data_IF_095857760850
#
_entry.id   IF_095857760850
#
_cell.length_a   1.000
_cell.length_b   1.000
_cell.length_c   1.000
_cell.angle_alpha   90.00
_cell.angle_beta   90.00
_cell.angle_gamma   90.00
#
_symmetry.space_group_name_H-M   'P 1'
#
loop_
_entity.id
_entity.type
_entity.pdbx_description
1 polymer ?
#
# COMPACT_ATOMS: atom_id res chain seq x y z
N UNK A 1 7.52 -9.93 5.80
CA UNK A 1 5.82 -9.03 5.93
C UNK A 1 5.64 -7.75 5.64
N UNK A 2 5.37 -7.36 4.66
CA UNK A 2 4.94 -5.63 4.19
C UNK A 2 3.86 -5.04 5.03
N UNK A 3 3.83 -3.97 5.93
CA UNK A 3 3.26 -3.28 6.38
C UNK A 3 2.96 -1.67 6.09
N UNK A 4 1.71 -1.32 5.51
CA UNK A 4 2.07 0.02 5.39
C UNK A 4 0.89 0.69 5.69
N UNK A 5 1.21 1.68 6.70
CA UNK A 5 0.99 2.60 7.43
C UNK A 5 0.51 3.67 6.78
N UNK A 6 -1.25 3.38 6.14
CA UNK A 6 -1.47 4.94 5.34
C UNK A 6 -1.87 6.23 6.41
N UNK A 7 -1.67 7.45 6.68
CA UNK A 7 -2.27 8.40 8.06
C UNK A 7 -3.22 8.83 7.50
N UNK A 8 -3.54 8.65 5.29
CA UNK A 8 -4.41 9.50 5.64
C UNK A 8 -4.13 11.09 5.65
N UNK A 9 -5.30 12.03 6.05
CA UNK A 9 -5.09 13.46 6.79
C UNK A 9 -5.56 13.12 8.24
N UNK A 10 -5.36 12.12 9.08
CA UNK A 10 -5.99 11.87 10.63
C UNK A 10 -4.59 12.60 11.38
N UNK A 11 -3.38 12.70 10.71
CA UNK A 11 -2.51 13.08 11.50
C UNK A 11 -1.65 14.65 10.93
N UNK A 12 -2.09 15.61 11.65
CA UNK A 12 -1.82 17.27 11.30
C UNK A 12 -0.88 17.67 11.48
N UNK A 13 -0.22 16.95 13.22
CA UNK A 13 0.63 17.29 14.38
C UNK A 13 1.82 16.72 13.96
N UNK A 14 2.97 17.64 13.72
CA UNK A 14 4.33 16.64 13.89
C UNK A 14 4.65 16.14 15.00
N UNK A 15 4.39 16.40 16.25
CA UNK A 15 4.43 15.90 17.47
C UNK A 15 3.70 14.08 17.50
N UNK A 16 2.40 14.40 17.33
CA UNK A 16 1.91 12.80 16.98
C UNK A 16 2.44 11.92 15.88
N UNK A 17 2.98 12.24 14.88
CA UNK A 17 3.44 12.06 13.11
C UNK A 17 5.18 11.17 14.29
N UNK A 18 5.97 11.76 14.89
CA UNK A 18 6.52 11.18 15.64
C UNK A 18 7.04 10.38 16.25
N UNK A 19 5.76 10.71 17.41
CA UNK A 19 5.37 9.08 18.08
C UNK A 19 4.91 8.27 17.42
N UNK A 20 4.44 8.00 16.03
CA UNK A 20 3.46 7.47 15.22
C UNK A 20 4.90 6.70 14.68
N UNK A 21 6.11 6.95 14.12
CA UNK A 21 7.14 6.90 13.73
C UNK A 21 7.99 5.88 14.74
N UNK A 22 7.99 6.32 15.95
CA UNK A 22 8.92 5.73 16.91
C UNK A 22 8.04 4.07 16.74
N UNK A 23 6.67 4.23 16.99
CA UNK A 23 6.05 2.92 16.91
C UNK A 23 6.44 1.82 16.24
N UNK A 24 6.57 2.57 14.47
CA UNK A 24 6.67 1.86 13.67
C UNK A 24 8.09 1.42 13.56
N UNK A 25 9.26 2.13 14.36
CA UNK A 25 10.47 1.31 14.63
C UNK A 25 10.31 0.39 15.70
N UNK A 26 10.15 0.13 16.36
CA UNK A 26 9.40 -0.63 17.71
C UNK A 26 8.96 -1.63 17.05
N UNK A 27 7.60 -1.89 16.45
CA UNK A 27 6.95 -2.54 15.30
C UNK A 27 7.94 -3.66 14.52
N UNK A 28 8.69 -2.87 13.65
CA UNK A 28 9.40 -3.44 13.07
C UNK A 28 11.07 -4.07 13.47
N UNK A 29 11.59 -3.71 14.60
CA UNK A 29 12.06 -3.98 15.35
C UNK A 29 11.68 -5.35 16.20
N UNK A 30 10.26 -5.78 16.43
CA UNK A 30 10.02 -6.84 17.18
C UNK A 30 9.45 -8.25 16.36
N UNK A 31 8.65 -7.36 15.35
CA UNK A 31 8.59 -8.31 13.75
C UNK A 31 9.09 -9.20 13.10
N UNK A 32 10.52 -8.02 12.87
CA UNK A 32 10.72 -8.14 11.75
C UNK A 32 10.79 -8.22 10.03
N UNK A 33 9.08 -6.92 10.49
CA UNK A 33 8.58 -6.63 9.11
C UNK A 33 9.14 -5.38 8.70
N UNK A 34 8.64 -4.71 7.13
CA UNK A 34 8.98 -3.82 6.67
C UNK A 34 7.61 -2.84 6.62
N UNK A 35 8.08 -1.94 7.70
CA UNK A 35 7.01 -0.96 7.63
C UNK A 35 7.10 0.51 6.71
N UNK A 36 6.09 0.30 6.24
CA UNK A 36 6.14 1.85 5.46
C UNK A 36 5.21 2.80 5.53
N UNK A 37 5.37 3.83 5.75
CA UNK A 37 4.59 4.89 6.59
C UNK A 37 4.30 6.08 5.79
N UNK A 38 2.83 6.25 5.27
CA UNK A 38 2.29 7.11 4.29
C UNK A 38 2.21 8.64 5.02
N UNK A 39 2.49 8.88 5.82
CA UNK A 39 2.20 10.39 6.26
C UNK A 39 1.67 11.43 5.23
N UNK A 40 1.06 12.48 5.95
CA UNK A 40 0.58 13.71 4.89
C UNK A 40 1.76 14.31 4.38
N UNK A 41 1.82 15.05 3.03
CA UNK A 41 3.11 15.74 2.08
C UNK A 41 3.67 16.94 3.01
N UNK A 42 3.34 17.03 4.06
CA UNK A 42 3.94 18.21 4.47
C UNK A 42 4.87 17.44 5.98
N UNK A 43 4.97 15.93 6.20
CA UNK A 43 5.24 15.74 7.42
C UNK A 43 6.17 14.99 6.85
N UNK A 44 6.08 14.42 5.72
CA UNK A 44 7.26 13.22 4.98
C UNK A 44 8.58 13.76 4.97
N UNK A 45 9.11 15.14 4.54
CA UNK A 45 10.67 15.30 4.76
C UNK A 45 10.70 15.11 6.01
N UNK A 46 10.47 15.87 7.08
CA UNK A 46 10.71 16.22 8.56
C UNK A 46 10.84 14.62 9.32
N UNK A 47 10.38 14.02 8.81
CA UNK A 47 10.18 12.76 9.56
C UNK A 47 11.36 11.59 8.67
N UNK A 48 11.52 11.83 7.19
CA UNK A 48 12.46 11.19 6.68
C UNK A 48 14.02 11.53 6.60
N UNK A 49 14.09 12.47 6.62
CA UNK A 49 15.48 13.45 7.52
C UNK A 49 15.77 13.01 8.79
N UNK A 50 14.86 12.18 9.70
CA UNK A 50 15.26 11.67 10.87
C UNK A 50 15.85 10.07 10.84
N UNK A 51 15.27 9.38 9.70
CA UNK A 51 14.77 7.77 9.48
C UNK A 51 16.75 7.80 8.32
N UNK A 52 18.08 7.33 8.87
CA UNK A 52 18.94 6.92 8.39
C UNK A 52 18.34 6.30 7.07
N UNK A 53 18.87 6.44 5.87
CA UNK A 53 17.99 4.97 5.34
C UNK A 53 18.56 4.19 5.40
N UNK A 54 17.72 2.75 5.90
CA UNK A 54 17.93 1.06 5.52
C UNK A 54 17.93 1.09 4.33
N UNK A 55 19.19 0.93 3.24
CA UNK A 55 19.78 0.94 1.81
C UNK A 55 18.84 -0.47 1.35
N UNK A 56 18.18 -0.41 0.98
CA UNK A 56 17.73 -1.94 0.06
C UNK A 56 18.61 -2.91 0.32
N UNK A 57 19.87 -2.56 0.29
CA UNK A 57 20.92 -3.56 0.27
C UNK A 57 21.44 -4.08 1.44
N UNK A 58 21.01 -3.71 2.55
CA UNK A 58 21.94 -3.94 3.48
C UNK A 58 20.69 -4.53 4.61
N UNK A 59 20.40 -5.31 4.69
CA UNK A 59 19.93 -6.70 5.50
C UNK A 59 21.05 -6.87 6.16
N UNK A 60 20.75 -5.61 7.33
CA UNK A 60 21.85 -5.62 8.29
C UNK A 60 21.04 -6.25 9.67
N UNK A 61 21.46 -7.79 9.94
CA UNK A 61 20.54 -8.79 11.12
C UNK A 61 20.87 -7.32 12.21
N UNK A 62 19.16 -6.87 12.65
CA UNK A 62 18.85 -6.29 13.73
C UNK A 62 18.60 -4.55 13.78
N UNK A 63 18.78 -4.45 12.76
CA UNK A 63 17.77 -2.78 12.28
C UNK A 63 16.54 -2.56 12.39
N UNK A 64 15.97 -1.65 12.72
CA UNK A 64 14.52 -0.96 12.18
C UNK A 64 14.26 -0.88 10.37
N UNK A 65 13.24 -1.57 9.70
CA UNK A 65 13.34 -1.59 8.02
C UNK A 65 11.86 -0.06 8.35
N UNK A 66 12.48 0.90 8.38
CA UNK A 66 11.09 1.48 8.22
C UNK A 66 11.25 2.40 6.81
N UNK A 67 10.45 2.93 5.83
CA UNK A 67 10.48 3.44 4.96
C UNK A 67 9.41 4.31 4.97
N UNK A 68 9.41 5.25 3.79
CA UNK A 68 8.01 6.24 3.80
C UNK A 68 7.76 6.13 2.17
N UNK A 69 6.04 6.52 2.44
CA UNK A 69 5.77 6.19 0.88
C UNK A 69 4.64 7.74 1.06
N UNK A 70 4.63 8.17 0.15
CA UNK A 70 3.38 9.32 -1.04
C UNK A 70 2.35 8.53 -0.64
N UNK A 71 1.41 9.73 -0.41
CA UNK A 71 -0.32 9.18 -0.09
C UNK A 71 -0.83 9.11 -1.51
N UNK A 72 -0.31 9.97 -2.23
CA UNK A 72 -0.70 10.05 -3.80
C UNK A 72 0.55 10.56 -5.09
N UNK A 73 0.54 10.75 -5.60
CA UNK A 73 1.57 11.30 -6.67
C UNK A 73 1.03 12.06 -7.92
N UNK A 74 1.59 13.09 -8.53
CA UNK A 74 0.87 13.96 -9.54
C UNK A 74 0.90 12.89 -10.75
N UNK A 75 -0.05 12.66 -11.79
CA UNK A 75 -0.27 12.32 -13.21
C UNK A 75 1.11 12.49 -13.80
N UNK A 76 1.08 14.14 -13.67
CA UNK A 76 2.34 15.03 -14.26
C UNK A 76 3.39 14.67 -14.29
N UNK A 77 4.30 15.04 -15.21
CA UNK A 77 5.80 14.85 -15.14
C UNK A 77 6.48 16.58 -14.11
N UNK A 78 5.41 18.02 -13.76
CA UNK A 78 5.06 19.01 -13.27
C UNK A 78 4.69 20.10 -14.61
N UNK A 79 5.52 21.42 -13.94
CA UNK A 79 4.61 22.76 -15.24
C UNK A 79 4.17 23.18 -14.19
N UNK A 80 2.87 23.41 -14.98
CA UNK A 80 2.01 24.56 -14.45
C UNK A 80 0.99 24.04 -14.18
N UNK A 81 0.52 23.59 -12.73
CA UNK A 81 -0.04 22.77 -12.00
C UNK A 81 -0.43 22.91 -10.55
N UNK A 82 -0.79 24.13 -9.94
CA UNK A 82 -1.47 24.44 -8.51
C UNK A 82 -1.17 23.57 -8.12
N UNK A 83 -0.57 23.14 -6.85
CA UNK A 83 -0.55 21.94 -5.94
C UNK A 83 -0.81 20.67 -5.71
N UNK A 84 -0.70 20.56 -6.91
CA UNK A 84 0.20 18.98 -7.46
C UNK A 84 1.76 18.51 -6.85
N UNK A 85 1.57 17.38 -6.23
CA UNK A 85 3.12 17.17 -5.90
C UNK A 85 3.67 15.70 -6.17
N UNK A 86 4.73 16.47 -7.50
CA UNK A 86 5.44 14.96 -8.53
C UNK A 86 6.42 14.10 -7.42
N UNK A 87 6.23 13.09 -8.24
CA UNK A 87 6.82 11.54 -8.06
C UNK A 87 8.33 12.07 -7.69
N UNK A 88 8.65 13.25 -8.73
CA UNK A 88 10.27 13.13 -8.06
C UNK A 88 10.53 14.67 -6.87
N UNK A 89 9.50 15.03 -6.22
CA UNK A 89 8.89 15.94 -5.34
C UNK A 89 8.92 15.13 -3.87
N UNK A 90 8.22 14.10 -4.12
CA UNK A 90 8.09 13.13 -2.98
C UNK A 90 9.62 12.06 -2.69
N UNK A 91 10.26 11.37 -4.31
CA UNK A 91 11.63 11.00 -4.01
C UNK A 91 12.39 11.71 -3.09
N UNK A 92 12.91 12.94 -4.20
CA UNK A 92 13.44 14.12 -3.27
C UNK A 92 13.38 14.50 -1.48
N UNK A 93 11.83 14.19 -1.09
CA UNK A 93 11.49 14.73 0.44
C UNK A 93 11.90 12.65 1.29
N UNK A 94 12.17 12.06 0.63
CA UNK A 94 12.60 10.41 0.57
C UNK A 94 11.81 9.71 0.99
N UNK A 95 10.67 9.81 0.40
CA UNK A 95 9.92 8.52 -0.08
C UNK A 95 10.55 7.76 -0.75
N UNK A 96 10.74 6.65 -0.75
CA UNK A 96 10.81 5.19 -1.80
C UNK A 96 9.55 4.31 -1.81
N UNK A 97 8.17 4.82 -1.59
CA UNK A 97 6.68 3.70 -2.07
C UNK A 97 5.99 5.19 -2.37
N UNK A 98 4.99 4.67 -3.12
CA UNK A 98 4.02 5.47 -3.33
C UNK A 98 2.40 4.61 -3.51
N UNK A 99 1.58 5.03 -3.02
CA UNK A 99 0.15 4.47 -2.65
C UNK A 99 -0.44 5.19 -3.90
N UNK A 100 -1.05 4.44 -4.75
CA UNK A 100 -1.44 4.65 -6.04
C UNK A 100 -2.97 4.53 -6.68
N UNK A 101 -3.82 4.87 -6.66
CA UNK A 101 -5.40 4.17 -6.94
C UNK A 101 -5.92 3.96 -6.21
N UNK A 102 -6.08 4.75 -4.48
CA UNK A 102 -6.48 4.44 -3.63
C UNK A 102 -7.96 4.68 -3.41
N UNK A 103 -8.93 4.07 -3.15
CA UNK A 103 -10.23 4.17 -3.38
C UNK A 103 -11.07 5.50 -3.17
N UNK A 104 -10.00 6.22 -2.23
CA UNK A 104 -10.68 8.00 -1.98
C UNK A 104 -10.25 8.51 -2.94
N UNK A 105 -9.01 8.03 -3.52
CA UNK A 105 -8.21 8.86 -5.32
C UNK A 105 -9.76 8.75 -6.14
N UNK A 106 -9.83 7.53 -6.31
CA UNK A 106 -10.77 7.18 -7.50
C UNK A 106 -12.22 8.37 -6.98
N UNK A 107 -12.85 7.66 -5.75
CA UNK A 107 -14.01 8.84 -5.92
C UNK A 107 -13.49 10.20 -5.75
N UNK A 108 -12.62 10.85 -6.02
CA UNK A 108 -12.10 11.92 -6.18
C UNK A 108 -11.44 12.48 -7.83
N UNK A 109 -12.07 11.38 -8.53
CA UNK A 109 -11.91 11.60 -10.26
C UNK A 109 -10.53 10.49 -10.52
N UNK A 110 -9.65 10.10 -9.94
CA UNK A 110 -9.07 9.50 -10.63
C UNK A 110 -9.50 8.27 -11.19
N UNK A 111 -9.39 8.25 -12.54
CA UNK A 111 -9.83 7.07 -13.79
C UNK A 111 -8.25 6.13 -14.04
N UNK A 112 -9.00 5.04 -14.09
CA UNK A 112 -7.55 3.81 -14.50
C UNK A 112 -6.76 4.26 -15.89
N UNK A 113 -7.06 5.01 -16.28
CA UNK A 113 -5.99 6.00 -17.20
C UNK A 113 -5.39 7.06 -16.51
N UNK A 114 -5.45 7.60 -15.35
CA UNK A 114 -4.81 8.64 -14.38
C UNK A 114 -3.88 7.81 -13.62
N UNK A 115 -4.64 6.81 -12.99
CA UNK A 115 -3.60 5.40 -12.34
C UNK A 115 -2.66 5.07 -13.25
N UNK A 116 -2.94 4.45 -14.55
CA UNK A 116 -1.48 4.64 -15.18
C UNK A 116 -0.29 5.17 -15.53
N UNK A 117 -1.01 6.53 -15.42
CA UNK A 117 0.13 7.38 -15.42
C UNK A 117 0.50 7.62 -14.44
N UNK A 118 0.24 7.70 -13.18
CA UNK A 118 0.68 7.67 -11.91
C UNK A 118 1.53 6.74 -11.22
N UNK A 119 1.35 5.55 -11.82
CA UNK A 119 2.58 4.37 -11.60
C UNK A 119 3.07 4.86 -12.48
N UNK A 120 3.34 4.97 -14.02
CA UNK A 120 4.49 5.61 -14.36
C UNK A 120 5.16 6.46 -14.49
N UNK A 121 4.71 7.09 -13.56
CA UNK A 121 5.69 8.66 -12.76
C UNK A 121 6.09 7.83 -11.20
N UNK A 122 5.52 7.54 -10.91
CA UNK A 122 6.13 6.70 -9.69
C UNK A 122 7.61 6.02 -9.94
N UNK A 123 7.52 5.14 -10.80
CA UNK A 123 8.57 4.09 -11.58
C UNK A 123 9.80 4.87 -11.90
N UNK A 124 9.27 6.06 -12.89
CA UNK A 124 10.38 6.64 -13.27
C UNK A 124 10.89 7.59 -12.17
N UNK A 125 10.61 8.06 -11.17
CA UNK A 125 11.40 8.30 -9.91
C UNK A 125 11.80 6.94 -8.59
N UNK A 126 12.03 6.27 -9.41
CA UNK A 126 12.71 5.04 -8.37
C UNK A 126 11.28 4.89 -7.10
N UNK A 127 10.25 5.06 -7.39
CA UNK A 127 9.70 4.81 -6.37
C UNK A 127 8.66 3.52 -6.34
N UNK A 128 8.47 2.88 -5.60
CA UNK A 128 7.86 0.85 -5.58
C UNK A 128 6.20 1.53 -5.61
N UNK A 129 5.40 1.49 -6.28
CA UNK A 129 4.59 1.80 -6.39
C UNK A 129 3.45 0.38 -5.64
N UNK A 130 2.21 0.85 -4.85
CA UNK A 130 1.35 0.26 -4.18
C UNK A 130 0.20 0.39 -4.98
N UNK A 131 -0.12 -0.26 -5.93
CA UNK A 131 -1.48 -0.25 -6.72
C UNK A 131 -2.73 -0.56 -6.14
N UNK A 132 -3.91 0.09 -5.50
CA UNK A 132 -4.59 -0.04 -4.84
C UNK A 132 -5.81 -0.75 -5.99
N UNK A 133 -6.58 -1.72 -5.84
CA UNK A 133 -7.69 -2.09 -6.40
C UNK A 133 -8.76 -2.90 -5.73
N UNK A 134 -9.86 -3.44 -6.47
CA UNK A 134 -10.77 -3.85 -5.39
C UNK A 134 -12.52 -3.20 -5.87
N UNK A 135 -13.32 -4.05 -5.90
CA UNK A 135 -14.71 -4.13 -6.45
C UNK A 135 -15.25 -3.38 -4.63
N UNK A 136 -16.64 -2.43 -5.67
CA UNK A 136 -17.50 -1.50 -4.81
C UNK A 136 -18.53 -2.74 -4.35
N UNK A 137 -18.82 -3.74 -4.67
CA UNK A 137 -19.83 -4.96 -4.68
C UNK A 137 -19.67 -5.78 -4.93
N UNK A 138 -20.18 -7.21 -4.23
CA UNK A 138 -19.71 -8.73 -4.47
C UNK A 138 -21.14 -8.94 -5.00
N UNK A 139 -21.37 -9.72 -6.39
CA UNK A 139 -22.84 -10.21 -6.70
C UNK A 139 -22.35 -11.96 -6.56
N UNK A 140 -23.60 -12.53 -6.92
CA UNK A 140 -23.94 -14.05 -7.34
C UNK A 140 -23.01 -14.49 -8.34
N UNK A 141 -22.76 -13.25 -9.80
CA UNK A 141 -22.69 -13.51 -10.77
C UNK A 141 -20.95 -13.96 -10.96
N UNK A 142 -20.31 -13.06 -10.09
CA UNK A 142 -18.72 -12.78 -10.12
C UNK A 142 -18.62 -12.17 -11.18
N UNK A 143 -18.78 -10.88 -11.17
CA UNK A 143 -19.00 -9.93 -11.99
C UNK A 143 -17.58 -9.09 -11.09
N UNK A 144 -17.58 -8.69 -10.17
CA UNK A 144 -16.41 -8.21 -9.11
C UNK A 144 -15.22 -8.93 -9.30
N UNK A 145 -14.80 -10.13 -10.10
CA UNK A 145 -13.80 -11.08 -10.45
C UNK A 145 -13.28 -9.91 -12.03
N UNK A 146 -14.30 -10.11 -12.67
CA UNK A 146 -13.87 -8.71 -14.33
C UNK A 146 -13.45 -7.27 -13.81
N UNK A 147 -14.16 -6.94 -12.61
CA UNK A 147 -13.78 -5.37 -12.24
C UNK A 147 -12.13 -5.56 -11.64
N UNK A 148 -12.06 -6.44 -11.14
CA UNK A 148 -10.93 -6.36 -10.79
C UNK A 148 -9.36 -6.81 -11.14
N UNK A 149 -10.18 -7.76 -12.61
CA UNK A 149 -8.95 -7.98 -13.60
C UNK A 149 -9.09 -6.48 -14.49
N UNK A 150 -9.74 -5.56 -14.57
CA UNK A 150 -10.23 -4.68 -15.63
C UNK A 150 -9.16 -3.42 -14.56
N UNK A 151 -9.17 -3.32 -13.85
CA UNK A 151 -8.13 -2.22 -12.61
C UNK A 151 -6.54 -2.88 -13.27
N UNK A 152 -6.69 -3.96 -12.56
CA UNK A 152 -5.10 -4.66 -12.69
C UNK A 152 -4.56 -4.66 -14.40
N UNK A 153 -5.46 -5.28 -15.43
CA UNK A 153 -5.23 -4.93 -16.10
C UNK A 153 -4.57 -3.13 -17.42
N UNK A 154 -5.73 -2.86 -16.95
CA UNK A 154 -5.50 -0.93 -17.19
C UNK A 154 -4.42 -0.18 -16.65
N UNK A 155 -4.13 -0.88 -15.19
CA UNK A 155 -2.67 0.12 -14.82
C UNK A 155 -1.66 -0.57 -15.29
N UNK A 156 -1.69 -2.46 -15.44
CA UNK A 156 -0.18 -2.72 -15.37
C UNK A 156 0.31 -3.00 -16.46
N UNK A 157 -0.46 -3.30 -17.97
CA UNK A 157 -0.75 -3.15 -19.25
C UNK A 157 0.10 -2.04 -19.95
N UNK A 158 0.25 -1.07 -19.85
CA UNK A 158 0.37 -0.15 -19.95
C UNK A 158 2.31 0.27 -19.92
N UNK A 159 2.40 -0.35 -18.51
CA UNK A 159 3.83 0.00 -17.89
C UNK A 159 5.11 -1.01 -19.01
N UNK A 160 6.03 -0.72 -18.90
CA UNK A 160 7.26 -1.49 -19.58
C UNK A 160 7.51 -2.96 -18.77
N UNK A 161 7.38 -4.13 -19.62
CA UNK A 161 7.59 -5.78 -18.83
C UNK A 161 8.42 -5.60 -17.57
N UNK A 162 9.63 -4.90 -17.80
CA UNK A 162 10.60 -4.68 -16.54
C UNK A 162 9.78 -3.59 -15.37
N UNK A 163 9.30 -3.08 -15.62
CA UNK A 163 8.31 -2.31 -14.75
C UNK A 163 7.27 -3.15 -13.86
N UNK A 164 6.63 -3.59 -14.78
CA UNK A 164 5.36 -4.32 -14.30
C UNK A 164 5.71 -5.29 -12.68
N UNK A 165 6.96 -6.01 -12.75
CA UNK A 165 7.43 -6.84 -11.80
C UNK A 165 7.80 -5.99 -10.86
N UNK A 166 7.75 -4.95 -10.33
CA UNK A 166 8.27 -3.58 -9.54
C UNK A 166 6.48 -2.98 -8.36
N UNK A 167 5.42 -3.51 -9.13
CA UNK A 167 4.12 -2.94 -8.62
C UNK A 167 3.91 -4.03 -7.52
N UNK A 168 3.56 -3.24 -6.07
CA UNK A 168 2.98 -4.24 -5.30
C UNK A 168 1.32 -4.29 -5.45
N UNK A 169 0.96 -4.64 -4.98
CA UNK A 169 -1.05 -4.91 -5.14
C UNK A 169 -1.60 -4.96 -3.99
N UNK A 170 -2.37 -4.06 -3.85
CA UNK A 170 -2.97 -3.61 -2.43
C UNK A 170 -4.80 -3.53 -3.05
N UNK A 171 -4.86 -4.95 -2.31
CA UNK A 171 -6.32 -5.69 -2.66
C UNK A 171 -7.51 -4.98 -1.35
N UNK A 172 -8.44 -3.59 -1.67
CA UNK A 172 -8.73 -3.13 -0.98
C UNK A 172 -10.51 -3.20 -1.60
N UNK A 173 -11.57 -4.23 -1.19
CA UNK A 173 -12.50 -4.58 -1.31
C UNK A 173 -13.23 -3.76 -0.95
N UNK A 174 -14.35 -2.69 -1.71
CA UNK A 174 -14.90 -0.44 -0.72
C UNK A 174 -16.10 -1.46 -0.18
N UNK A 175 -16.74 -2.43 -0.55
CA UNK A 175 -17.64 -2.66 0.45
C UNK A 175 -17.16 -3.40 1.70
N UNK A 176 -16.12 -3.58 2.40
CA UNK A 176 -15.44 -4.20 3.31
C UNK A 176 -14.53 -3.05 3.90
N UNK A 177 -14.94 -1.63 3.72
CA UNK A 177 -13.53 -0.81 4.10
C UNK A 177 -14.83 0.10 5.30
N UNK A 178 -14.29 0.23 6.39
CA UNK A 178 -14.82 0.64 7.54
C UNK A 178 -15.80 0.56 7.69
N UNK A 179 -16.67 -0.99 7.58
CA UNK A 179 -17.49 -1.50 8.46
C UNK A 179 -16.85 -1.95 9.68
N UNK A 180 -17.74 -2.61 10.64
CA UNK A 180 -17.93 -3.41 11.94
C UNK A 180 -17.13 -4.70 11.51
N UNK A 181 -16.28 -5.48 12.52
CA UNK A 181 -15.77 -6.96 12.21
C UNK A 181 -16.60 -7.76 11.56
N UNK A 182 -18.00 -7.67 11.96
CA UNK A 182 -18.81 -8.53 11.53
C UNK A 182 -19.23 -8.11 9.86
N UNK A 183 -18.54 -7.36 9.12
CA UNK A 183 -18.77 -7.25 7.79
C UNK A 183 -17.71 -6.94 6.96
N UNK A 184 -16.85 -7.85 7.88
CA UNK A 184 -15.60 -7.68 6.95
C UNK A 184 -15.04 -9.28 6.18
N UNK A 185 -14.49 -8.63 5.09
CA UNK A 185 -13.87 -10.04 4.42
C UNK A 185 -13.80 -11.03 5.47
N UNK A 186 -14.19 -12.47 5.23
CA UNK A 186 -13.46 -13.38 5.92
C UNK A 186 -12.30 -13.78 4.88
N UNK A 187 -11.41 -14.75 5.78
CA UNK A 187 -9.88 -15.35 5.39
C UNK A 187 -10.25 -16.31 3.85
N UNK A 188 -11.44 -17.28 4.08
CA UNK A 188 -11.61 -17.51 2.95
C UNK A 188 -11.48 -17.38 1.52
N UNK A 189 -12.13 -15.72 1.22
CA UNK A 189 -12.58 -15.31 0.65
C UNK A 189 -12.24 -14.41 0.25
N UNK A 190 -10.80 -13.94 1.27
CA UNK A 190 -9.60 -13.25 0.68
C UNK A 190 -8.97 -14.27 0.37
N UNK A 191 -8.31 -15.52 0.81
CA UNK A 191 -7.53 -16.32 0.27
C UNK A 191 -8.13 -16.35 -1.43
N UNK A 192 -9.24 -16.74 -1.66
CA UNK A 192 -9.48 -16.60 -3.24
C UNK A 192 -9.53 -16.04 -4.18
N UNK A 193 -9.64 -14.20 -3.44
CA UNK A 193 -9.19 -12.88 -4.15
C UNK A 193 -8.27 -13.17 -4.21
N UNK A 194 -7.19 -13.00 -3.64
CA UNK A 194 -5.44 -13.58 -3.67
C UNK A 194 -5.06 -14.21 -4.72
N UNK A 195 -5.85 -15.78 -4.58
CA UNK A 195 -5.12 -16.43 -5.84
C UNK A 195 -5.69 -15.96 -7.16
N UNK A 196 -6.71 -15.15 -7.06
CA UNK A 196 -7.25 -14.59 -8.78
C UNK A 196 -6.40 -13.44 -9.00
N UNK A 197 -6.13 -12.83 -7.89
CA UNK A 197 -5.30 -11.70 -8.33
C UNK A 197 -3.80 -11.78 -8.72
N UNK A 198 -3.26 -13.10 -8.05
CA UNK A 198 -1.89 -13.42 -8.40
C UNK A 198 -2.12 -14.33 -9.99
N UNK A 199 -3.21 -15.17 -10.52
CA UNK A 199 -3.29 -15.74 -11.46
C UNK A 199 -3.67 -14.41 -12.25
N UNK A 200 -4.42 -13.45 -12.45
CA UNK A 200 -4.10 -12.34 -13.14
C UNK A 200 -2.57 -11.55 -13.53
N UNK A 201 -1.99 -11.63 -12.57
CA UNK A 201 -0.84 -10.95 -12.29
C UNK A 201 0.16 -12.05 -12.95
N UNK A 202 0.34 -13.41 -12.95
CA UNK A 202 0.89 -14.22 -13.65
C UNK A 202 0.76 -14.20 -14.98
N UNK A 203 -0.53 -13.87 -16.02
CA UNK A 203 -0.68 -13.22 -17.13
C UNK A 203 -0.18 -12.04 -17.31
N UNK A 204 -0.27 -11.15 -16.53
CA UNK A 204 0.50 -9.76 -17.46
C UNK A 204 2.14 -9.52 -17.05
N UNK A 205 2.29 -10.31 -15.95
CA UNK A 205 4.19 -9.92 -15.74
C UNK A 205 4.90 -11.09 -16.65
N UNK A 206 6.24 -10.45 -16.93
CA UNK A 206 6.94 -11.58 -17.66
C UNK A 206 7.81 -12.79 -17.00
N UNK A 207 7.40 -13.85 -17.28
CA UNK A 207 8.48 -15.23 -17.22
C UNK A 207 7.84 -15.83 -15.95
N UNK A 208 8.93 -16.00 -15.03
CA UNK A 208 8.66 -16.28 -13.34
C UNK A 208 8.27 -14.95 -12.44
N UNK A 209 8.15 -13.64 -13.23
CA UNK A 209 8.07 -12.15 -12.02
C UNK A 209 7.12 -12.27 -11.33
N UNK A 210 5.65 -13.12 -11.74
CA UNK A 210 4.76 -12.80 -11.16
C UNK A 210 4.66 -13.83 -9.46
N UNK A 211 5.86 -14.52 -9.19
CA UNK A 211 5.77 -15.25 -8.33
C UNK A 211 6.37 -14.25 -7.38
N UNK A 212 7.11 -13.06 -7.45
CA UNK A 212 7.77 -11.90 -6.35
C UNK A 212 6.77 -10.89 -5.87
N UNK A 213 5.59 -11.19 -6.81
CA UNK A 213 4.88 -10.24 -7.17
C UNK A 213 3.65 -9.93 -5.31
N UNK A 214 3.84 -8.91 -4.81
CA UNK A 214 3.49 -8.91 -3.60
C UNK A 214 1.87 -8.32 -3.55
N UNK A 215 1.10 -9.46 -2.77
CA UNK A 215 -0.48 -8.76 -2.42
C UNK A 215 -0.50 -8.49 -1.09
N UNK A 216 -1.18 -7.30 -0.51
CA UNK A 216 -1.60 -6.95 0.40
C UNK A 216 -2.78 -6.57 0.58
N UNK A 217 -3.23 -6.90 1.84
CA UNK A 217 -4.68 -6.81 2.16
C UNK A 217 -5.20 -5.11 2.77
N UNK A 218 -5.65 -4.45 1.75
CA UNK A 218 -6.28 -2.92 1.82
C UNK A 218 -7.45 -2.81 3.12
N UNK A 219 -8.42 -3.62 3.24
CA UNK A 219 -10.21 -2.96 3.59
C UNK A 219 -9.68 -3.19 5.40
N UNK A 220 -10.55 -3.36 5.92
CA UNK A 220 -10.48 -3.00 7.54
C UNK A 220 -9.50 -3.74 8.20
N UNK A 221 -8.55 -3.52 9.09
CA UNK A 221 -7.64 -4.25 9.43
C UNK A 221 -7.16 -3.82 10.81
N UNK A 222 -7.88 -4.78 11.81
CA UNK A 222 -8.01 -4.48 13.21
C UNK A 222 -7.10 -5.58 14.01
N UNK A 223 -6.12 -5.31 15.29
CA UNK A 223 -5.57 -6.36 16.37
C UNK A 223 -6.31 -7.21 16.53
N UNK A 224 -7.99 -7.25 16.46
CA UNK A 224 -8.58 -8.25 16.41
C UNK A 224 -8.92 -9.94 15.23
N UNK A 225 -8.61 -9.38 14.07
CA UNK A 225 -8.85 -10.02 12.48
C UNK A 225 -7.52 -10.26 12.30
N UNK A 226 -6.68 -9.66 12.23
CA UNK A 226 -4.93 -9.43 11.60
C UNK A 226 -4.51 -10.94 11.55
N UNK A 227 -4.32 -11.50 12.38
CA UNK A 227 -3.89 -13.29 12.30
C UNK A 227 -4.67 -14.20 12.01
N UNK A 228 -5.72 -13.86 11.89
CA UNK A 228 -6.45 -15.19 11.27
C UNK A 228 -6.32 -14.49 9.32
N UNK A 229 -6.36 -13.67 9.42
CA UNK A 229 -6.09 -12.76 7.87
C UNK A 229 -4.21 -13.18 7.17
N UNK A 230 -3.29 -13.06 8.22
CA UNK A 230 -2.36 -13.28 7.59
C UNK A 230 -2.02 -14.83 7.73
N UNK A 231 -2.54 -15.81 8.68
CA UNK A 231 -2.28 -16.99 8.26
C UNK A 231 -3.22 -17.99 7.53
N UNK A 232 -4.37 -17.20 6.82
CA UNK A 232 -4.88 -18.27 6.07
C UNK A 232 -5.29 -17.83 4.58
N UNK A 233 -4.82 -16.25 4.50
CA UNK A 233 -4.95 -15.81 2.92
C UNK A 233 -4.24 -15.64 2.15
N UNK A 234 -2.85 -16.04 2.39
CA UNK A 234 -2.08 -16.10 1.45
C UNK A 234 -1.49 -14.26 1.11
N UNK A 235 -2.04 -13.74 1.95
CA UNK A 235 -1.29 -12.01 1.93
C UNK A 235 0.38 -12.26 2.37
N UNK A 236 0.84 -10.97 1.87
CA UNK A 236 2.21 -10.67 1.80
C UNK A 236 2.51 -9.73 2.54
N UNK A 237 1.39 -8.79 3.30
CA UNK A 237 1.03 -7.71 4.17
C UNK A 237 -0.32 -7.04 3.97
N UNK A 238 -0.01 -6.03 4.22
CA UNK A 238 -1.67 -5.21 4.77
C UNK A 238 -1.14 -3.98 4.54
N UNK A 239 -2.16 -3.08 3.84
CA UNK A 239 -2.45 -1.78 3.83
C UNK A 239 -2.87 -1.28 4.68
N UNK A 240 -3.00 -0.33 6.05
CA UNK A 240 -3.41 -0.32 7.27
C UNK A 240 -3.71 1.49 7.05
N UNK A 241 -5.20 1.70 7.69
CA UNK A 241 -5.85 3.02 7.51
C UNK A 241 -6.29 3.39 9.05
N UNK A 242 -7.34 3.45 9.33
CA UNK A 242 -7.02 4.19 11.01
C UNK A 242 -7.02 3.60 11.97
N UNK A 243 -6.53 1.99 11.89
CA UNK A 243 -6.16 1.48 12.92
C UNK A 243 -4.17 2.05 13.28
N UNK A 244 -3.16 2.21 12.09
CA UNK A 244 -2.38 2.57 11.89
C UNK A 244 -2.02 4.19 12.63
N UNK A 245 -2.91 4.81 12.65
CA UNK A 245 -2.98 6.29 13.72
C UNK A 245 -3.18 6.62 15.24
N UNK A 246 -3.91 5.26 15.78
CA UNK A 246 -3.67 5.26 17.24
C UNK A 246 -2.55 4.55 17.58
N UNK A 247 -1.68 4.71 18.10
CA UNK A 247 -0.35 3.96 18.95
C UNK A 247 -0.28 2.94 19.57
N UNK A 248 -1.62 2.87 20.53
CA UNK A 248 -2.23 1.80 20.81
C UNK A 248 -2.55 0.27 19.97
N UNK A 249 -3.45 0.59 18.85
CA UNK A 249 -3.90 -0.35 18.33
C UNK A 249 -2.86 -0.46 17.39
N UNK A 250 -1.95 0.24 16.74
CA UNK A 250 -0.94 0.20 16.20
C UNK A 250 0.02 -0.95 16.52
N UNK A 251 0.14 -0.85 17.93
CA UNK A 251 1.28 -1.55 18.93
C UNK A 251 0.56 -3.13 18.80
N UNK A 252 -0.68 -3.03 19.04
CA UNK A 252 -1.40 -4.06 19.04
C UNK A 252 -1.28 -4.56 17.90
N UNK A 253 -1.76 -4.86 16.71
CA UNK A 253 -1.35 -5.17 15.73
C UNK A 253 -0.17 -5.95 15.39
N UNK A 254 0.48 -5.38 15.56
CA UNK A 254 2.13 -5.41 15.73
C UNK A 254 2.21 -7.35 16.61
N UNK A 255 1.63 -7.37 17.91
CA UNK A 255 1.76 -8.30 18.35
C UNK A 255 0.96 -9.66 18.12
N UNK A 256 0.25 -9.31 17.27
CA UNK A 256 -0.59 -10.47 16.81
C UNK A 256 -0.03 -11.27 15.15
N UNK A 257 1.10 -10.41 15.43
CA UNK A 257 1.65 -10.60 14.02
C UNK A 257 2.80 -11.56 14.56
N UNK A 258 3.30 -11.36 15.43
CA UNK A 258 4.24 -12.54 16.02
C UNK A 258 3.86 -13.71 16.60
#
# INVERSE_FOLDING_TARGET
MLIVANWKAYVEDLAKAKKLFAAGKRLSKSTGAIIVLAPPARLLGALAARNKPASPKTSSRGGSKVAFAAQDVSATAGGALTGEITANAYAAAGATYAIIGHSERRVNGDTDAVVALKLSRALAHELTPILCIGESERDGEGRYLSIVREELTSAIEPLAPKERARVIVAYEPLWAIGKDAEHVIGPNDLAEMVLYIRKVLAELLPGKSSKNSLVLYGGSVESSNIRDLAASSGVDGFLIGHASVDIREFSLLAKQLI
#
